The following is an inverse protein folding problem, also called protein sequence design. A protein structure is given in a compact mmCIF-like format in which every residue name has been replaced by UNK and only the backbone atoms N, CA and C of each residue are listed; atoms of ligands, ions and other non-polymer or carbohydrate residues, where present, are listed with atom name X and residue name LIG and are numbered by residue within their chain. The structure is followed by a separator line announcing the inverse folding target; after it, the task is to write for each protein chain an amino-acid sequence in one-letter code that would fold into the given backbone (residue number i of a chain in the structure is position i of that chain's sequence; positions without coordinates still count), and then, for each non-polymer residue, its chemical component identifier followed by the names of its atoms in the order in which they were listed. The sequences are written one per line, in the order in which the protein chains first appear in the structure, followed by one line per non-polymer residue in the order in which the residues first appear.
data_IF_654611957830
#
_entry.id   IF_654611957830
#
_cell.length_a   1.000
_cell.length_b   1.000
_cell.length_c   1.000
_cell.angle_alpha   90.00
_cell.angle_beta   90.00
_cell.angle_gamma   90.00
#
_symmetry.space_group_name_H-M   'P 1'
#
loop_
_entity.id
_entity.type
_entity.pdbx_description
1 polymer ?
#
# COMPACT_ATOMS: atom_id res chain seq x y z
N UNK A 1 -6.05 21.07 9.00
CA UNK A 1 -5.39 20.79 7.85
C UNK A 1 -5.95 19.57 7.02
N UNK A 2 -6.83 19.84 6.09
CA UNK A 2 -7.35 18.71 5.28
C UNK A 2 -6.10 17.99 4.67
N UNK A 3 -6.40 16.82 5.42
CA UNK A 3 -5.37 15.61 5.01
C UNK A 3 -5.24 15.59 2.87
N UNK A 4 -4.70 15.65 2.82
CA UNK A 4 -4.28 15.45 0.83
C UNK A 4 -5.21 14.13 0.38
N UNK A 5 -5.92 13.58 -0.38
CA UNK A 5 -6.01 12.42 -0.91
C UNK A 5 -4.91 11.62 -0.84
N UNK A 6 -4.84 10.31 -0.86
CA UNK A 6 -3.55 9.33 -0.96
C UNK A 6 -3.96 9.13 -2.61
N UNK A 7 -2.42 9.69 -3.09
CA UNK A 7 -2.04 9.64 -4.26
C UNK A 7 -2.26 8.27 -4.76
N UNK A 8 -3.46 7.45 -5.43
CA UNK A 8 -3.75 6.08 -5.80
C UNK A 8 -5.27 5.92 -7.05
N UNK A 9 -4.83 5.25 -8.18
CA UNK A 9 -5.57 4.85 -9.17
C UNK A 9 -6.02 3.44 -9.26
N UNK A 10 -7.87 3.29 -9.24
CA UNK A 10 -7.57 1.63 -9.81
C UNK A 10 -7.67 1.67 -11.11
N UNK A 11 -7.00 0.82 -11.59
CA UNK A 11 -6.53 -0.02 -13.11
C UNK A 11 -7.10 -1.34 -13.64
N UNK A 12 -7.52 -1.42 -14.81
CA UNK A 12 -7.41 -2.94 -15.37
C UNK A 12 -6.62 -3.23 -16.15
N UNK A 13 -6.27 -4.34 -16.09
CA UNK A 13 -5.58 -5.16 -16.86
C UNK A 13 -5.90 -5.81 -17.84
N UNK A 14 -5.07 -5.58 -18.70
CA UNK A 14 -5.98 -6.14 -20.44
C UNK A 14 -6.04 -7.86 -20.27
N UNK A 15 -5.32 -8.42 -19.62
CA UNK A 15 -5.28 -9.93 -19.05
C UNK A 15 -5.02 -10.35 -17.94
N UNK A 16 -5.26 -11.34 -17.68
CA UNK A 16 -4.97 -12.11 -16.31
C UNK A 16 -3.22 -12.89 -16.46
N UNK A 17 -2.59 -12.52 -17.07
CA UNK A 17 -1.21 -12.42 -16.83
C UNK A 17 -0.44 -11.96 -15.75
N UNK A 18 -0.35 -12.08 -14.55
CA UNK A 18 -0.31 -10.85 -13.66
C UNK A 18 1.25 -10.86 -13.43
N UNK A 19 2.21 -11.97 -13.49
CA UNK A 19 3.69 -12.28 -13.34
C UNK A 19 4.41 -11.39 -14.93
N UNK A 20 3.75 -11.23 -16.05
CA UNK A 20 3.98 -10.12 -16.89
C UNK A 20 3.54 -8.85 -16.70
N UNK A 21 2.59 -8.60 -16.39
CA UNK A 21 2.09 -7.53 -15.66
C UNK A 21 2.62 -6.84 -14.29
N UNK A 22 3.36 -7.76 -13.53
CA UNK A 22 4.30 -7.09 -12.73
C UNK A 22 5.49 -6.78 -13.01
N UNK A 23 6.27 -7.29 -13.68
CA UNK A 23 7.24 -7.24 -14.76
C UNK A 23 7.30 -5.94 -15.41
N UNK A 24 6.24 -5.89 -16.16
CA UNK A 24 6.38 -4.41 -16.93
C UNK A 24 6.21 -2.92 -15.77
N UNK A 25 5.13 -3.35 -14.82
CA UNK A 25 5.13 -2.55 -13.95
C UNK A 25 6.28 -1.94 -13.33
N UNK A 26 7.22 -2.83 -12.89
CA UNK A 26 8.14 -2.63 -12.50
C UNK A 26 9.60 -2.14 -13.03
N UNK A 27 9.50 -2.75 -14.15
CA UNK A 27 10.24 -2.20 -15.28
C UNK A 27 9.74 -0.20 -16.06
N UNK A 28 8.98 0.21 -16.18
CA UNK A 28 8.46 1.18 -16.30
C UNK A 28 7.90 1.98 -15.26
N UNK A 29 8.04 1.61 -14.25
CA UNK A 29 8.01 2.57 -12.87
C UNK A 29 9.38 3.71 -12.88
N UNK A 30 9.43 4.66 -12.49
CA UNK A 30 10.47 5.55 -12.23
C UNK A 30 11.09 5.25 -11.11
N UNK A 31 10.71 4.59 -10.58
CA UNK A 31 11.02 4.57 -8.52
C UNK A 31 10.34 3.79 -7.77
N UNK A 32 10.88 3.10 -7.08
CA UNK A 32 10.25 1.96 -5.80
C UNK A 32 9.58 2.96 -5.13
N UNK A 33 8.69 4.10 -5.48
CA UNK A 33 7.87 4.63 -4.55
C UNK A 33 6.25 4.57 -5.28
N UNK A 34 6.37 3.75 -6.73
CA UNK A 34 5.58 3.70 -7.38
C UNK A 34 4.95 2.01 -6.76
N UNK A 35 4.25 1.94 -6.54
CA UNK A 35 3.53 0.33 -5.76
C UNK A 35 1.96 0.04 -6.49
N UNK A 36 2.79 -1.54 -7.14
CA UNK A 36 1.24 -2.19 -7.62
C UNK A 36 0.61 -3.35 -6.40
N UNK A 37 -0.54 -2.76 -6.32
CA UNK A 37 -1.18 -3.59 -5.09
C UNK A 37 -2.37 -4.38 -5.93
N UNK A 38 -2.83 -5.80 -5.56
CA UNK A 38 -4.31 -6.70 -5.59
C UNK A 38 -5.35 -5.43 -6.09
N UNK A 39 -6.28 -5.84 -6.57
CA UNK A 39 -7.54 -4.69 -6.56
C UNK A 39 -8.34 -5.07 -5.46
N UNK A 40 -8.02 -5.82 -4.17
CA UNK A 40 -8.48 -6.02 -3.29
C UNK A 40 -7.70 -5.71 -1.79
N UNK A 41 -6.45 -5.21 -1.99
CA UNK A 41 -5.70 -4.77 -1.10
C UNK A 41 -6.04 -3.30 -0.19
N UNK A 42 -6.62 -2.44 -1.09
CA UNK A 42 -6.94 -1.38 -1.05
C UNK A 42 -8.73 -0.91 -0.30
N UNK A 43 -8.60 -1.00 1.24
CA UNK A 43 -10.12 -0.64 2.16
C UNK A 43 -9.86 0.72 2.39
N UNK A 44 -9.50 1.59 2.77
CA UNK A 44 -9.61 2.91 3.06
C UNK A 44 -8.32 4.10 3.01
N UNK A 45 -8.54 4.97 3.12
CA UNK A 45 -7.52 6.30 3.07
C UNK A 45 -6.69 6.14 4.18
N UNK A 46 -7.46 5.67 5.15
CA UNK A 46 -6.95 5.48 6.61
C UNK A 46 -6.05 4.89 6.64
N UNK A 47 -6.21 3.51 5.99
CA UNK A 47 -5.22 2.20 5.74
C UNK A 47 -4.01 2.45 5.09
N UNK A 48 -4.11 3.17 3.75
CA UNK A 48 -3.05 3.60 3.43
C UNK A 48 -2.22 4.58 3.64
N UNK A 49 -2.53 5.63 4.26
CA UNK A 49 -1.87 6.66 5.21
C UNK A 49 -0.78 6.01 6.51
N UNK A 50 -1.88 5.00 7.55
CA UNK A 50 -1.38 3.95 8.17
C UNK A 50 -0.17 3.49 7.40
N UNK A 51 0.14 3.02 6.89
CA UNK A 51 0.81 2.24 6.18
C UNK A 51 2.02 2.96 5.57
N UNK A 52 2.00 4.00 4.72
CA UNK A 52 2.68 4.93 4.83
C UNK A 52 3.74 5.51 5.48
N UNK A 53 2.86 6.15 6.83
CA UNK A 53 3.24 6.26 8.18
C UNK A 53 4.23 5.38 8.69
N UNK A 54 4.25 4.11 8.28
CA UNK A 54 4.89 3.10 9.58
C UNK A 54 6.21 3.08 8.38
N UNK A 55 6.14 2.95 7.22
CA UNK A 55 7.42 2.60 6.08
C UNK A 55 7.80 3.64 5.86
N UNK A 56 7.95 5.10 5.62
CA UNK A 56 8.44 6.24 5.46
C UNK A 56 9.36 6.41 6.72
N UNK A 57 8.55 6.40 7.90
CA UNK A 57 9.08 6.59 9.34
C UNK A 57 10.79 5.35 9.40
N UNK A 58 10.23 4.11 8.70
CA UNK A 58 11.44 3.37 8.92
C UNK A 58 12.89 3.09 7.78
N UNK A 59 11.96 3.97 6.59
CA UNK A 59 13.00 4.41 5.97
C UNK A 59 14.18 6.04 6.54
N UNK A 60 13.53 6.95 6.65
CA UNK A 60 14.07 7.87 7.49
C UNK A 60 15.02 7.54 8.09
N UNK A 61 14.75 6.54 9.26
CA UNK A 61 15.48 5.71 9.99
C UNK A 61 16.65 4.88 9.49
N UNK A 62 16.82 4.81 8.36
CA UNK A 62 17.21 3.44 7.69
C UNK A 62 17.36 1.93 8.42
N UNK A 63 16.03 1.94 8.84
CA UNK A 63 15.62 0.96 9.79
C UNK A 63 14.49 0.11 8.98
N UNK A 64 14.50 0.10 7.73
CA UNK A 64 13.51 -0.88 6.63
C UNK A 64 13.73 -2.51 7.13
N UNK A 65 13.10 -3.28 7.08
CA UNK A 65 13.09 -4.73 7.07
C UNK A 65 13.60 -4.98 5.69
N UNK A 66 12.45 -4.61 4.17
CA UNK A 66 12.68 -4.45 2.90
C UNK A 66 13.84 -3.87 2.25
N UNK A 67 14.53 -4.09 1.23
CA UNK A 67 15.59 -3.74 0.40
C UNK A 67 14.88 -2.08 -0.24
N UNK A 68 13.63 -1.80 0.17
CA UNK A 68 12.74 -1.00 -0.68
C UNK A 68 11.75 0.03 -0.44
N UNK A 69 11.32 0.97 -0.63
CA UNK A 69 9.99 1.52 0.32
C UNK A 69 9.32 1.15 -0.16
N UNK A 70 8.63 0.74 -1.42
CA UNK A 70 7.16 -0.09 -2.15
C UNK A 70 7.38 -1.28 -1.03
N UNK A 71 8.23 -2.37 -0.94
CA UNK A 71 8.49 -3.61 0.00
C UNK A 71 7.95 -3.45 1.02
N UNK A 72 8.59 -2.35 1.96
CA UNK A 72 8.23 -2.05 3.16
C UNK A 72 6.97 -1.68 3.23
N UNK A 73 6.23 -0.80 2.68
CA UNK A 73 4.47 -0.34 2.65
C UNK A 73 3.79 -1.73 2.18
N UNK A 74 3.69 -2.32 1.65
CA UNK A 74 3.22 -3.33 0.96
C UNK A 74 3.40 -4.69 2.46
N UNK A 75 4.83 -4.94 3.41
CA UNK A 75 5.04 -5.29 4.00
C UNK A 75 4.03 -4.56 5.47
N UNK A 76 3.99 -3.49 6.25
CA UNK A 76 3.21 -3.09 7.10
C UNK A 76 2.10 -2.99 6.22
N UNK A 77 1.57 -2.45 5.27
CA UNK A 77 -0.62 -3.41 4.60
C UNK A 77 -0.70 -4.27 4.85
N UNK A 78 -0.03 -5.44 4.72
CA UNK A 78 -0.45 -6.75 5.09
C UNK A 78 -0.04 -7.34 6.44
N UNK A 79 0.41 -6.36 7.42
CA UNK A 79 0.37 -6.60 8.55
C UNK A 79 1.38 -7.52 9.08
N UNK A 80 2.60 -8.03 8.03
CA UNK A 80 3.26 -8.92 8.58
C UNK A 80 4.62 -8.37 8.65
N UNK A 81 6.08 -9.43 9.20
CA UNK A 81 6.67 -9.02 9.43
C UNK A 81 7.78 -9.77 7.32
N UNK A 82 6.90 -10.65 7.21
CA UNK A 82 7.68 -11.36 6.09
C UNK A 82 7.41 -10.85 4.76
N UNK A 83 8.36 -10.47 3.64
CA UNK A 83 8.18 -9.93 2.85
C UNK A 83 7.26 -10.50 1.71
N UNK A 84 7.26 -12.05 1.10
CA UNK A 84 6.85 -13.11 0.71
C UNK A 84 5.84 -13.03 1.16
N UNK A 85 4.90 -13.14 2.25
CA UNK A 85 3.80 -13.33 2.87
C UNK A 85 3.03 -12.24 2.50
N UNK A 86 3.98 -11.00 3.00
CA UNK A 86 3.20 -9.74 2.30
C UNK A 86 2.95 -9.50 0.84
N UNK A 87 3.35 -9.95 0.26
CA UNK A 87 3.26 -9.93 -1.36
C UNK A 87 2.25 -11.11 -1.72
N UNK A 88 2.51 -11.95 -1.54
CA UNK A 88 1.12 -13.02 -1.36
C UNK A 88 -0.35 -12.10 -1.16
N UNK A 89 -0.25 -11.43 0.66
CA UNK A 89 -1.58 -10.83 0.74
C UNK A 89 -2.11 -9.39 0.30
N UNK A 90 -1.11 -8.81 -0.27
CA UNK A 90 -1.66 -7.23 -0.52
C UNK A 90 -0.78 -7.26 -2.05
N UNK A 91 -0.18 -8.07 -2.07
CA UNK A 91 0.17 -7.72 -3.81
C UNK A 91 -0.83 -8.41 -5.05
N UNK A 92 -0.63 -8.02 -6.41
CA UNK A 92 -1.53 -9.01 -7.30
C UNK A 92 -1.78 -9.91 -7.56
N UNK A 93 -2.70 -10.91 -7.44
CA UNK A 93 -2.58 -12.52 -7.59
C UNK A 93 -3.18 -12.68 -9.23
N UNK A 94 -2.90 -14.13 -9.31
CA UNK A 94 -3.41 -14.76 -10.29
C UNK A 94 -4.62 -14.70 -10.64
N UNK A 95 -5.16 -14.33 -11.69
CA UNK A 95 -6.96 -14.79 -12.12
C UNK A 95 -7.16 -13.09 -11.98
N UNK A 96 -6.89 -12.41 -11.38
CA UNK A 96 -7.17 -10.81 -11.26
C UNK A 96 -7.35 -9.96 -12.26
N UNK A 97 -7.89 -9.33 -12.60
CA UNK A 97 -8.37 -7.99 -13.89
C UNK A 97 -8.19 -6.87 -13.66
N UNK A 98 -8.35 -6.66 -12.15
CA UNK A 98 -8.21 -5.02 -11.48
C UNK A 98 -7.09 -5.11 -10.44
N UNK A 99 -6.37 -4.12 -10.38
CA UNK A 99 -5.14 -3.91 -9.38
C UNK A 99 -5.29 -2.20 -8.84
N UNK A 100 -4.69 -2.16 -8.04
CA UNK A 100 -4.12 -0.42 -7.94
C UNK A 100 -2.74 -0.14 -7.97
N UNK A 101 -2.98 1.30 -8.20
CA UNK A 101 -1.34 1.63 -8.61
C UNK A 101 -1.41 3.24 -7.39
N UNK A 102 -0.37 3.07 -7.03
CA UNK A 102 -0.33 4.14 -5.94
C UNK A 102 0.63 4.71 -5.86
N UNK A 103 1.27 6.16 -5.41
CA UNK A 103 2.44 6.36 -5.45
C UNK A 103 2.56 6.89 -3.68
N UNK A 104 3.76 6.50 -3.33
CA UNK A 104 4.61 7.02 -1.77
C UNK A 104 5.05 8.58 -1.88
N UNK A 105 4.32 9.09 -1.48
CA UNK A 105 4.99 10.43 -1.47
C UNK A 105 6.53 10.57 -0.37
N UNK A 106 7.15 11.06 -1.07
CA UNK A 106 8.67 11.82 -0.44
C UNK A 106 7.86 11.90 1.64
N UNK A 107 8.21 11.62 1.91
CA UNK A 107 8.25 12.20 3.58
C UNK A 107 9.19 12.89 4.03
N UNK A 108 9.06 13.97 4.89
CA UNK A 108 10.34 14.33 5.74
C UNK A 108 9.89 14.50 7.39
N UNK A 109 11.34 14.44 8.00
CA UNK A 109 11.10 13.59 8.92
C UNK A 109 10.77 14.99 9.91
N UNK A 110 9.88 15.06 10.72
CA UNK A 110 9.20 16.19 11.87
C UNK A 110 9.50 15.90 13.01
N UNK A 111 10.25 16.16 14.57
CA UNK A 111 9.96 15.88 15.16
C UNK A 111 8.69 17.01 16.15
N UNK A 112 8.26 15.86 16.47
CA UNK A 112 7.05 16.11 17.92
C UNK A 112 8.10 16.86 18.94
N UNK A 113 6.96 17.36 19.96
CA UNK A 113 7.31 17.78 21.17
C UNK A 113 7.70 16.75 22.09
N UNK A 114 8.05 15.50 21.95
CA UNK A 114 8.18 14.21 22.63
C UNK A 114 9.62 13.73 21.97
N UNK A 115 9.71 14.29 20.87
CA UNK A 115 11.32 13.99 20.15
C UNK A 115 11.04 12.49 19.33
N UNK A 116 9.71 12.37 18.63
CA UNK A 116 9.54 11.73 18.18
C UNK A 116 10.03 11.86 16.72
N UNK A 117 10.65 11.65 15.64
CA UNK A 117 10.06 11.71 14.56
C UNK A 117 8.90 10.67 13.73
N UNK A 118 8.50 11.71 13.19
CA UNK A 118 6.99 11.93 12.59
C UNK A 118 7.16 12.48 10.68
N UNK A 119 6.56 11.36 9.92
CA UNK A 119 6.54 11.20 8.28
C UNK A 119 5.55 12.64 8.07
N UNK A 120 5.86 13.56 7.09
CA UNK A 120 5.49 14.55 7.00
C UNK A 120 4.88 14.53 5.23
N UNK A 121 4.05 14.10 4.73
CA UNK A 121 4.02 13.52 3.05
C UNK A 121 4.28 15.21 2.36
N UNK A 122 5.42 15.30 1.34
CA UNK A 122 5.45 16.06 0.64
C UNK A 122 4.27 16.24 -0.85
N UNK A 123 3.77 17.30 -0.78
CA UNK A 123 2.56 17.35 -1.83
C UNK A 123 3.52 16.67 -2.95
N UNK A 124 2.95 15.81 -4.11
CA UNK A 124 2.91 15.18 -5.45
C UNK A 124 1.96 16.10 -6.30
N UNK A 125 1.76 17.11 -6.52
CA UNK A 125 0.81 17.69 -7.79
C UNK A 125 1.00 16.69 -8.85
N UNK A 126 1.91 15.87 -9.32
CA UNK A 126 2.32 15.24 -10.71
C UNK A 126 1.14 14.31 -10.80
N UNK A 127 1.10 13.28 -9.35
CA UNK A 127 0.65 12.46 -9.66
C UNK A 127 -0.37 12.02 -10.83
N UNK A 128 -1.09 12.70 -11.46
CA UNK A 128 -2.36 12.29 -12.04
C UNK A 128 -1.77 12.05 -13.69
N UNK A 129 -0.53 13.50 -13.84
CA UNK A 129 -0.18 13.12 -15.50
C UNK A 129 0.83 11.86 -15.07
N UNK A 130 1.62 11.69 -14.42
CA UNK A 130 2.38 10.71 -14.33
C UNK A 130 1.71 9.08 -14.24
N UNK A 131 0.47 9.03 -13.48
CA UNK A 131 -0.01 7.80 -13.64
C UNK A 131 -0.44 7.69 -14.81
N UNK A 132 -0.91 8.71 -15.53
CA UNK A 132 -1.41 8.67 -16.77
C UNK A 132 -0.34 7.64 -17.88
N UNK A 133 0.87 8.46 -17.77
CA UNK A 133 1.85 8.48 -18.56
C UNK A 133 1.79 6.90 -18.08
N UNK A 134 2.65 6.56 -17.19
CA UNK A 134 2.55 5.12 -16.45
C UNK A 134 1.85 3.81 -17.31
N UNK A 135 0.11 4.50 -16.87
CA UNK A 135 -0.83 3.66 -17.38
C UNK A 135 -0.93 3.53 -19.16
N UNK A 136 -0.71 4.73 -19.83
CA UNK A 136 -0.17 4.37 -21.10
C UNK A 136 0.87 3.11 -21.60
N UNK A 137 1.85 4.05 -21.02
CA UNK A 137 3.13 2.59 -21.26
C UNK A 137 2.71 1.37 -21.26
N UNK A 138 2.07 1.14 -20.06
CA UNK A 138 1.74 -0.23 -19.66
C UNK A 138 0.35 -0.90 -20.72
N UNK A 139 -0.30 -0.02 -21.39
CA UNK A 139 -1.73 -0.59 -22.06
C UNK A 139 -3.00 -0.84 -21.25
N UNK A 140 -2.63 -0.04 -19.91
CA UNK A 140 -3.67 -0.66 -18.60
C UNK A 140 -4.88 0.63 -18.98
N UNK A 141 -6.15 0.11 -18.27
CA UNK A 141 -7.27 1.26 -18.21
C UNK A 141 -7.13 1.80 -16.72
N UNK A 142 -7.38 3.11 -16.43
CA UNK A 142 -8.29 3.72 -15.65
C UNK A 142 -9.26 3.34 -15.47
N UNK A 143 -9.66 3.03 -13.81
CA UNK A 143 -11.23 2.82 -13.46
C UNK A 143 -11.44 3.84 -12.26
N UNK A 144 -12.60 4.42 -12.19
CA UNK A 144 -13.23 5.08 -11.65
C UNK A 144 -14.03 3.98 -10.83
N UNK A 145 -13.43 3.60 -9.86
CA UNK A 145 -13.32 2.55 -8.65
C UNK A 145 -13.17 3.17 -7.48
N UNK A 146 -13.93 3.60 -6.32
CA UNK A 146 -13.54 3.85 -5.01
C UNK A 146 -13.46 3.27 -4.02
N UNK A 147 -12.45 3.78 -2.91
CA UNK A 147 -12.06 2.54 -2.27
C UNK A 147 -13.67 2.21 -1.65
N UNK A 148 -13.22 0.91 -1.07
CA UNK A 148 -14.16 0.17 0.05
C UNK A 148 -14.11 -0.72 0.48
N UNK A 149 -14.74 -0.56 1.84
CA UNK A 149 -14.23 -2.17 2.74
C UNK A 149 -14.77 -3.57 1.78
N UNK A 150 -14.20 -4.25 2.20
CA UNK A 150 -14.70 -5.61 1.94
C UNK A 150 -13.97 -6.63 2.81
N UNK A 151 -14.66 -7.84 3.39
CA UNK A 151 -14.64 -9.28 4.21
C UNK A 151 -13.54 -10.12 3.67
N UNK A 152 -13.96 -9.40 2.25
CA UNK A 152 -12.87 -10.57 1.46
C UNK A 152 -11.94 -10.43 1.34
N UNK A 153 -11.48 -8.75 0.70
CA UNK A 153 -9.84 -8.24 0.45
C UNK A 153 -9.28 -8.29 2.14
N UNK A 154 -10.41 -8.03 3.14
CA UNK A 154 -9.43 -7.89 4.53
C UNK A 154 -9.34 -9.25 4.74
N UNK A 155 -9.76 -10.79 4.68
CA UNK A 155 -9.55 -11.59 4.82
C UNK A 155 -7.97 -11.99 3.73
N UNK A 156 -8.34 -11.67 2.61
CA UNK A 156 -6.64 -11.64 1.97
C UNK A 156 -5.64 -11.30 2.54
N UNK A 157 -6.02 -9.56 2.75
CA UNK A 157 -4.70 -9.42 3.98
C UNK A 157 -4.29 -9.63 5.49
N UNK A 158 -5.23 -10.75 5.84
CA UNK A 158 -4.76 -11.52 7.11
C UNK A 158 -6.07 -11.31 7.95
N UNK A 159 -6.78 -10.31 7.90
CA UNK A 159 -7.60 -9.28 8.73
C UNK A 159 -8.64 -10.52 8.98
N UNK A 160 -9.36 -10.65 10.23
CA UNK A 160 -10.52 -11.68 10.17
C UNK A 160 -11.65 -10.48 10.75
N UNK A 161 -12.06 -10.30 9.59
CA UNK A 161 -13.50 -8.94 9.68
C UNK A 161 -14.40 -9.33 10.02
N UNK A 162 -14.87 -10.76 9.91
CA UNK A 162 -15.78 -11.11 10.20
C UNK A 162 -16.59 -11.31 11.39
N UNK A 163 -15.95 -10.93 12.45
CA UNK A 163 -16.11 -10.78 13.65
C UNK A 163 -16.17 -9.43 14.32
N UNK A 164 -16.42 -8.28 13.54
CA UNK A 164 -16.02 -6.93 13.99
C UNK A 164 -17.65 -6.14 13.17
N UNK A 165 -18.03 -5.38 13.92
CA UNK A 165 -19.24 -4.51 13.72
C UNK A 165 -18.32 -3.62 12.92
N UNK A 166 -19.48 -2.97 11.48
CA UNK A 166 -18.79 -2.28 10.14
C UNK A 166 -18.05 -0.81 10.94
N UNK A 167 -18.51 -0.96 12.55
CA UNK A 167 -18.41 0.98 13.03
C UNK A 167 -16.78 0.14 13.30
N UNK A 168 -16.46 -0.75 13.29
CA UNK A 168 -14.76 -1.11 13.88
C UNK A 168 -13.43 -1.55 12.73
N UNK A 169 -14.51 -1.51 11.43
CA UNK A 169 -13.45 -1.75 10.42
C UNK A 169 -12.06 -1.50 10.15
N UNK A 170 -12.44 0.18 10.29
CA UNK A 170 -11.23 1.23 10.11
C UNK A 170 -10.04 0.72 11.38
N UNK A 171 -10.66 0.60 12.07
CA UNK A 171 -9.92 0.24 13.35
C UNK A 171 -8.95 -1.32 13.69
N UNK A 172 -9.44 -1.90 12.92
CA UNK A 172 -8.84 -3.16 12.98
C UNK A 172 -8.07 -3.22 11.66
N UNK A 173 -7.92 -2.65 10.50
CA UNK A 173 -7.27 -2.75 9.47
C UNK A 173 -5.87 -1.47 10.19
N UNK A 174 -5.94 -0.94 10.31
CA UNK A 174 -5.22 0.19 11.20
C UNK A 174 -4.85 -0.74 12.27
N UNK A 175 -5.06 -1.56 13.11
CA UNK A 175 -4.45 -2.23 14.30
C UNK A 175 -3.47 -3.01 13.79
N UNK A 176 -4.12 -4.00 12.93
CA UNK A 176 -3.19 -5.08 11.99
C UNK A 176 -2.16 -4.26 11.06
N UNK A 177 -2.07 -3.37 10.76
CA UNK A 177 -0.74 -2.66 10.03
C UNK A 177 -0.19 -2.19 11.27
N UNK A 178 -0.16 -1.90 12.06
CA UNK A 178 0.50 -1.20 13.41
C UNK A 178 1.18 -2.80 14.38
N UNK A 179 0.47 -3.57 14.09
CA UNK A 179 1.18 -5.19 14.50
C UNK A 179 1.76 -5.59 13.99
N UNK A 180 2.17 -5.48 12.39
CA UNK A 180 3.39 -5.98 11.78
C UNK A 180 4.88 -6.25 12.14
N UNK A 181 5.09 -5.60 13.09
CA UNK A 181 6.24 -5.36 14.20
C UNK A 181 6.13 -6.58 15.01
N UNK A 182 5.10 -6.75 15.97
CA UNK A 182 4.85 -7.15 17.07
C UNK A 182 5.28 -8.78 16.75
N UNK A 183 4.55 -9.73 15.37
CA UNK A 183 4.15 -10.81 14.93
C UNK A 183 5.34 -11.59 14.76
N UNK A 184 6.91 -10.45 15.28
CA UNK A 184 8.05 -10.91 15.07
C UNK A 184 8.76 -11.66 16.36
N UNK A 185 7.80 -11.21 17.55
CA UNK A 185 8.48 -11.81 18.50
C UNK A 185 7.70 -12.81 19.51
N UNK A 186 6.62 -13.51 18.45
CA UNK A 186 5.93 -14.30 19.29
C UNK A 186 7.08 -15.71 18.74
N UNK A 187 7.65 -15.90 17.94
CA UNK A 187 8.87 -16.98 17.71
C UNK A 187 10.46 -17.00 18.47
N UNK A 188 10.62 -16.26 19.21
CA UNK A 188 11.87 -15.88 20.20
C UNK A 188 11.88 -16.61 21.39
#
# INVERSE_FOLDING_TARGET
MEASSFPCVSVRLPSTDVEAHVADFLEQRESPRWVLLGGHAVQSEAQLWTAWVQAVRHELRSSMVARSVDAEYIRYLAGTHHISEAFSRAGLQSGQEDAWIIYLPEGEGVENSLGHLQPVANPSPAFTADVRSLTQALGWSVQSKDMNYSIEGMKRLGVDGSAWPDSRIEEALIAHILMADDQSSSHR
#
